data_IF_212553049800
#
_entry.id   IF_212553049800
#
_cell.length_a   1.000
_cell.length_b   1.000
_cell.length_c   1.000
_cell.angle_alpha   90.00
_cell.angle_beta   90.00
_cell.angle_gamma   90.00
#
_symmetry.space_group_name_H-M   'P 1'
#
loop_
_entity.id
_entity.type
_entity.pdbx_description
1 polymer ?
#
# COMPACT_ATOMS: atom_id res chain seq x y z
N UNK A 1 17.34 -48.65 22.52
CA UNK A 1 18.21 -47.44 22.30
C UNK A 1 17.46 -46.64 21.27
N UNK A 2 16.62 -45.57 21.67
CA UNK A 2 16.08 -44.42 20.88
C UNK A 2 16.95 -43.67 20.70
N UNK A 3 17.44 -43.12 19.54
CA UNK A 3 18.01 -41.66 19.08
C UNK A 3 16.72 -40.29 19.73
N UNK A 4 17.26 -39.86 19.55
CA UNK A 4 16.63 -38.17 20.17
C UNK A 4 16.19 -37.94 18.53
N UNK A 5 14.99 -37.46 18.10
CA UNK A 5 15.19 -36.85 16.83
C UNK A 5 15.09 -35.27 17.24
N UNK A 6 16.49 -34.85 16.62
CA UNK A 6 16.74 -33.22 16.82
C UNK A 6 15.50 -32.85 15.95
N UNK A 7 14.54 -31.73 17.15
CA UNK A 7 13.99 -31.00 16.35
C UNK A 7 15.02 -29.74 16.07
N UNK A 8 15.03 -29.76 14.79
CA UNK A 8 15.32 -28.28 13.65
C UNK A 8 14.63 -27.43 14.78
N UNK A 9 15.25 -26.37 15.51
CA UNK A 9 14.74 -25.23 16.00
C UNK A 9 14.89 -24.51 14.56
N UNK A 10 13.28 -24.09 14.12
CA UNK A 10 12.76 -23.35 12.85
C UNK A 10 13.25 -22.00 13.30
N UNK A 11 14.98 -21.58 12.60
CA UNK A 11 15.21 -19.98 12.99
C UNK A 11 14.21 -19.13 12.55
N UNK A 12 13.73 -18.22 13.71
CA UNK A 12 12.88 -17.44 13.36
C UNK A 12 13.41 -16.38 12.24
N UNK A 13 12.42 -16.01 11.84
CA UNK A 13 12.61 -14.97 10.21
C UNK A 13 13.29 -13.92 10.27
N UNK A 14 14.27 -13.20 9.48
CA UNK A 14 14.97 -12.33 10.05
C UNK A 14 14.74 -11.31 8.85
N UNK A 15 14.66 -9.86 9.36
CA UNK A 15 14.12 -8.80 8.19
C UNK A 15 15.38 -9.12 6.84
N UNK A 16 16.23 -9.22 7.15
CA UNK A 16 17.58 -9.68 6.09
C UNK A 16 17.81 -10.67 5.36
N UNK A 17 16.63 -11.32 6.07
CA UNK A 17 16.36 -12.72 4.47
C UNK A 17 15.73 -12.32 3.52
N UNK A 18 15.13 -10.97 3.47
CA UNK A 18 14.34 -10.41 2.42
C UNK A 18 15.47 -8.92 1.73
N UNK A 19 16.72 -9.07 2.02
CA UNK A 19 17.81 -8.26 1.46
C UNK A 19 17.98 -8.52 -0.14
N UNK A 20 18.01 -7.66 -1.01
CA UNK A 20 18.65 -7.48 -2.22
C UNK A 20 19.16 -5.70 -2.57
N UNK A 21 20.07 -5.89 -3.08
CA UNK A 21 20.61 -4.76 -3.37
C UNK A 21 19.74 -4.12 -4.91
N UNK A 22 19.84 -3.12 -4.53
CA UNK A 22 18.67 -2.39 -5.52
C UNK A 22 19.70 -0.80 -5.51
N UNK A 23 20.10 -0.26 -6.61
CA UNK A 23 20.96 1.06 -7.05
C UNK A 23 19.86 2.02 -7.31
N UNK A 24 20.17 3.20 -6.24
CA UNK A 24 19.17 3.97 -5.97
C UNK A 24 18.73 4.72 -7.35
N UNK A 25 19.33 5.03 -8.76
CA UNK A 25 19.16 5.26 -9.87
C UNK A 25 18.17 4.22 -10.15
N UNK A 26 17.35 3.26 -10.03
CA UNK A 26 16.39 2.77 -10.21
C UNK A 26 14.97 3.09 -9.49
N UNK A 27 14.84 3.74 -8.39
CA UNK A 27 13.66 4.43 -7.83
C UNK A 27 13.49 5.47 -8.62
N UNK A 28 12.22 4.87 -9.10
CA UNK A 28 11.71 5.79 -10.01
C UNK A 28 10.86 7.88 -9.40
N UNK A 29 11.81 8.32 -9.86
CA UNK A 29 11.34 9.76 -9.34
C UNK A 29 10.29 10.31 -10.01
N UNK A 30 9.87 9.70 -11.09
CA UNK A 30 8.79 10.57 -12.00
C UNK A 30 7.70 9.01 -12.58
N UNK A 31 6.71 9.33 -12.58
CA UNK A 31 5.89 8.53 -13.16
C UNK A 31 6.31 8.56 -15.05
N UNK A 32 5.72 7.09 -15.62
CA UNK A 32 5.93 7.05 -17.00
C UNK A 32 4.82 8.28 -17.55
N UNK A 33 5.09 8.48 -19.30
CA UNK A 33 4.61 9.14 -19.61
C UNK A 33 2.79 8.80 -19.70
N UNK A 34 2.32 7.58 -20.31
CA UNK A 34 1.47 7.15 -19.99
C UNK A 34 1.38 6.03 -18.64
N UNK A 35 0.06 6.15 -17.94
CA UNK A 35 -0.14 5.40 -16.56
C UNK A 35 0.02 3.79 -17.02
N UNK A 36 -0.56 3.07 -18.29
CA UNK A 36 -0.36 1.32 -19.03
C UNK A 36 1.25 1.52 -19.58
N UNK A 37 1.99 2.57 -19.79
CA UNK A 37 3.20 2.47 -20.73
C UNK A 37 4.13 1.94 -19.91
N UNK A 38 4.46 1.60 -17.89
CA UNK A 38 5.15 0.80 -17.53
C UNK A 38 5.55 -0.79 -17.96
N UNK A 39 6.37 -1.07 -17.60
CA UNK A 39 6.93 -2.49 -17.40
C UNK A 39 5.96 -3.57 -16.85
N UNK A 40 5.76 -4.49 -17.13
CA UNK A 40 4.79 -5.51 -15.92
C UNK A 40 5.97 -6.71 -16.14
N UNK A 41 6.41 -7.27 -15.17
CA UNK A 41 6.79 -8.62 -14.72
C UNK A 41 5.71 -9.52 -14.24
N UNK A 42 5.42 -10.25 -15.13
CA UNK A 42 4.35 -11.64 -14.60
C UNK A 42 5.72 -12.64 -14.07
N UNK A 43 4.98 -13.43 -12.62
CA UNK A 43 5.90 -14.04 -11.79
C UNK A 43 4.77 -15.06 -11.75
N UNK A 44 4.87 -16.42 -12.34
CA UNK A 44 4.07 -17.38 -11.47
C UNK A 44 4.65 -18.31 -10.70
N UNK A 45 4.38 -18.08 -9.25
CA UNK A 45 4.73 -18.96 -8.00
C UNK A 45 4.60 -20.26 -7.99
N UNK A 46 3.94 -21.14 -8.94
CA UNK A 46 4.20 -22.09 -8.70
C UNK A 46 4.99 -23.08 -9.45
N UNK A 47 5.70 -22.23 -10.61
CA UNK A 47 6.95 -22.89 -11.34
C UNK A 47 8.34 -21.82 -10.96
N UNK A 48 7.86 -20.51 -10.58
CA UNK A 48 9.08 -19.81 -10.06
C UNK A 48 9.60 -18.76 -11.54
N UNK A 49 8.83 -19.29 -12.57
CA UNK A 49 9.31 -18.74 -14.14
C UNK A 49 8.69 -16.98 -13.99
N UNK A 50 9.13 -16.38 -14.75
CA UNK A 50 8.64 -15.81 -15.20
C UNK A 50 8.85 -14.61 -16.43
N UNK A 51 8.06 -13.54 -17.15
CA UNK A 51 8.08 -13.36 -18.42
C UNK A 51 7.99 -11.60 -18.38
N UNK A 52 9.05 -10.63 -19.22
CA UNK A 52 8.78 -9.31 -19.14
C UNK A 52 7.94 -8.86 -20.11
N UNK A 53 6.84 -8.17 -19.74
CA UNK A 53 5.43 -7.71 -20.34
C UNK A 53 5.77 -6.03 -20.50
N UNK A 54 4.73 -5.68 -20.78
CA UNK A 54 4.03 -4.31 -20.29
C UNK A 54 2.25 -3.81 -19.65
N UNK A 55 2.52 -2.36 -19.39
CA UNK A 55 1.62 -3.08 -18.25
C UNK A 55 -0.30 -3.08 -18.86
N UNK A 56 -0.13 -2.53 -20.38
CA UNK A 56 -1.26 -2.62 -21.23
C UNK A 56 -1.37 -4.07 -21.84
N UNK A 57 -0.51 -5.04 -21.36
CA UNK A 57 -0.52 -6.60 -21.83
C UNK A 57 -1.39 -7.19 -20.67
N UNK A 58 -1.29 -6.49 -19.85
CA UNK A 58 -2.33 -7.33 -18.60
C UNK A 58 -3.25 -8.00 -18.79
N UNK A 59 -3.76 -7.63 -19.61
CA UNK A 59 -5.74 -8.33 -20.07
C UNK A 59 -4.98 -9.60 -20.41
N UNK A 60 -4.01 -9.58 -21.12
CA UNK A 60 -3.74 -11.63 -21.53
C UNK A 60 -3.31 -12.46 -20.34
N UNK A 61 -3.02 -11.59 -19.09
CA UNK A 61 -2.46 -12.31 -17.46
C UNK A 61 -4.23 -12.72 -17.06
N UNK A 62 -5.40 -12.16 -17.60
CA UNK A 62 -6.45 -12.45 -16.85
C UNK A 62 -7.12 -13.43 -17.85
N UNK A 63 -8.30 -13.78 -17.11
CA UNK A 63 -9.44 -14.85 -17.74
C UNK A 63 -10.48 -14.36 -17.62
N UNK A 64 -11.17 -14.18 -18.56
CA UNK A 64 -12.89 -14.09 -18.21
C UNK A 64 -13.32 -14.42 -17.23
N UNK A 65 -14.43 -13.90 -16.39
CA UNK A 65 -14.69 -14.26 -15.01
C UNK A 65 -13.92 -13.82 -14.05
N UNK A 66 -12.61 -13.26 -14.07
CA UNK A 66 -11.60 -12.83 -12.94
C UNK A 66 -12.04 -11.69 -12.50
N UNK A 67 -12.09 -10.95 -11.13
CA UNK A 67 -12.84 -10.00 -10.57
C UNK A 67 -11.41 -8.84 -10.13
N UNK A 68 -11.37 -7.86 -10.35
CA UNK A 68 -10.28 -6.83 -10.29
C UNK A 68 -10.91 -6.30 -8.98
N UNK A 69 -9.87 -6.44 -7.79
CA UNK A 69 -10.48 -5.09 -6.91
C UNK A 69 -9.26 -4.12 -6.35
N UNK A 70 -10.01 -3.03 -6.60
CA UNK A 70 -9.31 -2.41 -6.04
C UNK A 70 -9.04 -1.14 -4.96
N UNK A 71 -8.41 -0.40 -4.88
CA UNK A 71 -8.48 0.37 -3.30
C UNK A 71 -8.81 2.17 -3.99
N UNK A 72 -10.33 2.30 -3.60
CA UNK A 72 -10.26 3.84 -4.34
C UNK A 72 -10.00 4.76 -3.26
N UNK A 73 -9.45 4.40 -2.30
CA UNK A 73 -8.85 6.02 -1.65
C UNK A 73 -8.35 6.94 -1.98
N UNK A 74 -8.49 8.16 -1.51
CA UNK A 74 -8.04 9.30 -2.69
C UNK A 74 -7.49 9.84 -1.90
N UNK A 75 -5.81 10.23 -2.45
CA UNK A 75 -5.03 10.76 -1.51
C UNK A 75 -5.39 12.34 -1.18
N UNK A 76 -5.00 12.96 0.33
CA UNK A 76 -5.36 13.99 0.74
C UNK A 76 -4.05 14.99 0.72
N UNK A 77 -4.30 16.29 0.33
CA UNK A 77 -2.67 16.87 0.48
C UNK A 77 -2.53 17.15 1.63
N UNK A 78 -1.77 16.30 1.97
CA UNK A 78 -1.20 15.70 3.61
C UNK A 78 -0.66 16.38 4.38
N UNK A 79 0.51 17.19 3.85
CA UNK A 79 1.90 18.34 4.49
C UNK A 79 1.30 19.74 4.26
N UNK A 80 1.36 20.45 5.43
CA UNK A 80 0.68 21.55 5.26
C UNK A 80 2.06 22.00 6.57
N UNK A 81 2.08 23.75 6.14
CA UNK A 81 3.60 24.26 6.08
C UNK A 81 2.60 25.84 7.41
N UNK A 82 3.03 25.93 8.37
CA UNK A 82 3.00 27.17 9.47
C UNK A 82 4.16 27.11 10.05
N UNK A 83 3.72 28.74 10.60
CA UNK A 83 4.92 29.58 11.33
C UNK A 83 4.71 29.64 13.29
N UNK A 84 5.38 29.42 13.44
CA UNK A 84 5.97 30.05 14.90
C UNK A 84 5.80 31.28 15.28
N UNK A 85 5.52 31.77 16.77
CA UNK A 85 5.36 33.16 16.70
C UNK A 85 6.90 33.97 16.71
N UNK A 86 7.58 32.88 16.91
CA UNK A 86 9.45 32.96 16.75
C UNK A 86 9.92 32.83 15.30
N UNK A 87 8.80 32.69 14.15
CA UNK A 87 9.15 33.00 13.20
C UNK A 87 9.84 31.67 12.51
N UNK A 88 10.07 30.18 13.40
CA UNK A 88 10.41 29.15 12.75
C UNK A 88 9.24 28.27 12.42
N UNK A 89 9.42 28.12 10.84
CA UNK A 89 8.56 27.22 9.84
C UNK A 89 8.45 26.08 10.64
N UNK A 90 7.04 25.13 10.49
CA UNK A 90 6.61 23.80 11.23
C UNK A 90 6.14 23.56 9.60
N UNK A 91 6.01 22.16 9.74
CA UNK A 91 5.67 21.24 8.77
C UNK A 91 4.69 20.37 9.63
N UNK A 92 3.86 20.11 9.11
CA UNK A 92 2.65 19.25 9.82
C UNK A 92 2.69 18.34 8.87
N UNK A 93 2.35 16.69 9.15
CA UNK A 93 1.94 15.60 7.96
C UNK A 93 1.15 14.95 8.53
N UNK A 94 -0.23 15.37 8.33
CA UNK A 94 -1.80 13.86 8.62
C UNK A 94 -1.06 13.22 8.94
N UNK A 95 -1.33 12.31 9.67
CA UNK A 95 -1.48 10.79 9.93
C UNK A 95 -3.18 10.47 9.75
N UNK A 96 -4.12 10.87 10.55
CA UNK A 96 -5.44 10.66 10.61
C UNK A 96 -6.31 12.19 11.17
N UNK A 97 -7.35 12.35 10.82
CA UNK A 97 -8.43 12.98 11.74
C UNK A 97 -8.91 12.31 12.71
N UNK A 98 -8.79 13.00 13.46
CA UNK A 98 -9.99 12.45 15.00
C UNK A 98 -10.89 12.57 15.13
N UNK A 99 -11.33 14.18 14.82
CA UNK A 99 -12.88 14.68 14.59
C UNK A 99 -12.21 16.10 13.50
N UNK A 100 -13.45 16.50 13.46
CA UNK A 100 -13.68 17.46 12.41
C UNK A 100 -12.50 18.70 12.44
N UNK A 101 -11.57 19.08 13.92
CA UNK A 101 -10.95 20.07 14.16
C UNK A 101 -9.51 19.47 14.80
N UNK A 102 -9.41 17.89 14.98
CA UNK A 102 -8.48 17.56 15.28
C UNK A 102 -8.09 16.48 14.81
N UNK A 103 -6.69 16.24 14.52
CA UNK A 103 -5.90 15.21 13.79
C UNK A 103 -4.65 15.10 14.79
N UNK A 104 -4.50 13.32 14.23
CA UNK A 104 -2.62 12.92 14.72
C UNK A 104 -2.26 13.68 13.40
N UNK A 105 -1.00 13.95 13.83
CA UNK A 105 0.04 14.07 12.61
C UNK A 105 1.86 14.01 13.17
N UNK A 106 2.78 14.11 12.12
CA UNK A 106 4.03 14.25 12.75
C UNK A 106 3.74 15.10 12.68
N UNK A 107 5.28 16.20 13.28
CA UNK A 107 5.45 17.67 13.01
C UNK A 107 6.86 17.33 12.82
N UNK A 108 7.65 17.95 12.26
CA UNK A 108 8.79 18.44 12.14
C UNK A 108 8.94 20.06 12.21
N UNK A 109 10.10 20.52 13.21
CA UNK A 109 10.26 21.76 13.28
C UNK A 109 11.68 22.00 13.85
N UNK A 110 12.63 22.89 14.14
CA UNK A 110 13.96 23.25 14.76
C UNK A 110 13.97 23.09 16.24
N UNK A 111 12.64 23.03 16.63
CA UNK A 111 12.40 22.50 18.06
C UNK A 111 11.28 22.49 17.98
N UNK A 112 10.23 21.35 18.93
CA UNK A 112 9.42 20.38 18.55
C UNK A 112 8.54 21.65 19.72
N UNK A 113 6.86 20.98 19.27
CA UNK A 113 6.52 21.85 19.67
C UNK A 113 5.73 21.72 21.48
N UNK A 114 5.47 22.10 21.96
CA UNK A 114 5.30 22.56 23.56
C UNK A 114 3.37 22.14 23.28
N UNK A 115 2.32 22.08 24.49
CA UNK A 115 1.17 21.47 24.81
C UNK A 115 0.96 23.25 24.74
N UNK A 116 -0.12 23.38 24.39
CA UNK A 116 -0.74 24.93 24.29
C UNK A 116 0.07 25.55 23.29
N UNK A 117 0.65 25.44 22.16
CA UNK A 117 1.78 25.95 21.44
C UNK A 117 0.85 26.33 20.32
N UNK A 118 0.95 27.48 19.63
CA UNK A 118 -0.06 27.75 18.72
C UNK A 118 0.86 27.79 17.48
N UNK A 119 0.71 27.07 16.36
CA UNK A 119 1.30 27.78 15.05
C UNK A 119 0.53 28.59 13.93
N UNK A 120 0.67 29.68 13.42
CA UNK A 120 0.64 30.36 12.26
C UNK A 120 0.28 29.31 11.22
N UNK A 121 -1.21 29.40 10.80
CA UNK A 121 -1.24 28.91 9.23
C UNK A 121 -1.64 29.47 8.00
N UNK A 122 -1.65 29.19 6.84
CA UNK A 122 -1.66 30.19 5.69
C UNK A 122 -3.66 30.67 5.61
N UNK A 123 -3.88 31.46 5.16
CA UNK A 123 -5.27 31.79 5.28
C UNK A 123 -6.07 32.61 6.80
N UNK A 124 -5.15 33.09 7.96
CA UNK A 124 -5.13 33.49 9.27
C UNK A 124 -5.87 32.54 9.76
N UNK A 125 -5.71 30.97 9.82
CA UNK A 125 -6.18 29.84 10.35
C UNK A 125 -5.18 29.49 11.85
N UNK A 126 -5.12 28.84 12.50
CA UNK A 126 -3.93 28.80 13.76
C UNK A 126 -3.96 27.10 13.86
N UNK A 127 -3.72 26.45 14.31
CA UNK A 127 -3.17 24.97 15.27
C UNK A 127 -2.38 24.97 16.04
N UNK A 128 -3.04 24.03 17.30
CA UNK A 128 -2.79 24.29 18.49
C UNK A 128 -2.62 22.71 19.16
N UNK A 129 -1.16 22.58 19.49
CA UNK A 129 -1.23 21.31 20.02
C UNK A 129 -1.54 21.00 21.23
N UNK A 130 -2.21 19.72 21.67
CA UNK A 130 -3.49 19.89 22.57
C UNK A 130 -3.02 17.96 22.99
N UNK A 131 -1.99 17.68 22.41
CA UNK A 131 -1.73 16.58 23.34
C UNK A 131 -0.24 15.23 22.69
N UNK A 132 -0.26 14.24 22.60
CA UNK A 132 0.35 13.85 22.17
C UNK A 132 -0.17 11.65 22.21
N UNK A 133 0.21 11.40 21.22
CA UNK A 133 -0.52 9.51 21.54
C UNK A 133 0.92 8.90 20.48
N UNK A 134 1.89 8.53 21.20
CA UNK A 134 2.99 8.34 20.85
C UNK A 134 4.07 9.13 20.67
N UNK A 135 4.34 8.77 19.27
CA UNK A 135 5.36 9.73 18.83
C UNK A 135 4.86 10.73 17.96
N UNK A 136 3.32 10.78 17.90
CA UNK A 136 2.02 11.59 16.95
C UNK A 136 1.87 12.69 18.45
N UNK A 137 1.45 13.79 17.14
CA UNK A 137 1.06 15.04 17.71
C UNK A 137 -0.26 15.25 17.84
N UNK A 138 -1.36 15.54 19.06
CA UNK A 138 -2.79 15.29 18.43
C UNK A 138 -2.41 17.06 18.63
N UNK A 139 -3.52 16.88 17.38
CA UNK A 139 -3.59 19.45 17.01
C UNK A 139 -4.54 19.57 16.70
N UNK A 140 -5.30 20.36 17.33
CA UNK A 140 -6.38 20.86 17.18
C UNK A 140 -6.71 22.19 16.46
N UNK A 141 -7.31 22.06 15.17
CA UNK A 141 -7.54 23.20 14.50
C UNK A 141 -8.38 24.69 14.75
N UNK A 142 -8.04 25.71 14.10
CA UNK A 142 -9.15 26.94 14.50
C UNK A 142 -10.44 26.31 13.29
N UNK A 143 -9.86 25.80 12.65
CA UNK A 143 -11.47 25.55 11.63
C UNK A 143 -11.29 23.57 11.33
N UNK A 144 -12.38 23.71 10.11
CA UNK A 144 -12.74 22.08 9.83
C UNK A 144 -10.86 21.73 9.65
N UNK A 145 -10.07 20.84 10.21
CA UNK A 145 -8.65 20.93 9.54
C UNK A 145 -8.88 19.86 8.00
N UNK A 146 -9.62 19.55 7.57
CA UNK A 146 -9.43 18.17 6.54
C UNK A 146 -9.60 19.83 5.04
N UNK A 147 -10.30 20.45 5.03
CA UNK A 147 -10.62 21.75 4.27
C UNK A 147 -9.58 22.15 3.71
N UNK A 148 -8.65 22.67 5.32
CA UNK A 148 -7.49 23.37 5.38
C UNK A 148 -6.56 22.66 4.22
N UNK A 149 -6.28 21.39 4.74
CA UNK A 149 -5.44 20.50 4.10
C UNK A 149 -5.49 20.83 2.54
N UNK A 150 -7.06 20.58 2.34
CA UNK A 150 -7.23 20.59 0.94
C UNK A 150 -6.95 21.79 0.32
N UNK A 151 -6.85 22.99 0.68
CA UNK A 151 -6.89 24.31 0.06
C UNK A 151 -5.38 24.51 0.15
N UNK A 152 -4.59 24.20 1.41
CA UNK A 152 -3.38 24.77 2.15
C UNK A 152 -2.15 23.69 1.69
N UNK A 153 -3.04 22.57 1.81
CA UNK A 153 -1.68 21.71 1.88
C UNK A 153 -0.95 20.95 0.43
N UNK A 154 0.43 20.60 0.72
CA UNK A 154 1.03 20.26 -0.68
C UNK A 154 1.12 18.42 -0.48
N UNK A 155 0.74 17.79 -1.88
CA UNK A 155 0.74 16.70 -2.17
C UNK A 155 2.14 15.81 -1.20
N UNK A 156 1.85 14.84 -0.23
CA UNK A 156 2.64 13.71 0.32
C UNK A 156 3.22 13.25 -0.41
N UNK A 157 4.13 13.37 -1.11
CA UNK A 157 5.32 12.19 -2.27
C UNK A 157 5.75 11.77 -0.94
N UNK A 158 6.10 10.10 -1.12
CA UNK A 158 6.81 9.49 -0.42
C UNK A 158 8.17 10.10 0.12
N UNK A 159 9.39 9.97 0.77
CA UNK A 159 10.42 10.41 1.16
C UNK A 159 11.70 9.57 0.20
N UNK A 160 11.12 8.98 -0.99
CA UNK A 160 12.52 8.44 -1.75
C UNK A 160 12.01 9.29 -2.96
N UNK A 161 11.10 9.67 -3.06
CA UNK A 161 11.12 11.27 -4.07
C UNK A 161 11.40 12.32 -3.50
N UNK A 162 13.41 12.79 -3.84
CA UNK A 162 13.95 13.48 -3.70
C UNK A 162 13.66 14.57 -4.10
N UNK A 163 12.48 15.28 -4.28
CA UNK A 163 12.50 16.32 -5.43
C UNK A 163 10.64 17.00 -4.77
N UNK A 164 10.54 18.04 -5.09
CA UNK A 164 9.56 18.67 -4.30
C UNK A 164 8.44 17.99 -5.37
N UNK A 165 7.10 18.45 -4.45
CA UNK A 165 5.83 18.19 -5.56
C UNK A 165 5.60 18.64 -6.11
N UNK A 166 5.43 18.72 -7.59
CA UNK A 166 4.53 19.59 -8.54
C UNK A 166 3.37 19.31 -8.98
N UNK A 167 2.78 20.52 -9.73
CA UNK A 167 1.47 20.29 -9.71
C UNK A 167 0.83 19.21 -10.51
N UNK A 168 1.72 18.80 -11.38
CA UNK A 168 1.17 17.63 -12.07
C UNK A 168 1.00 16.36 -11.03
N UNK A 169 1.52 16.32 -10.10
CA UNK A 169 1.36 15.04 -9.03
C UNK A 169 0.04 14.92 -8.05
N UNK A 170 -0.63 16.14 -8.14
CA UNK A 170 -1.77 16.19 -7.64
C UNK A 170 -2.73 15.46 -8.79
N UNK A 171 -2.61 14.82 -9.71
CA UNK A 171 -3.21 14.20 -10.58
C UNK A 171 -2.42 12.74 -10.33
N UNK A 172 -1.52 12.70 -11.29
CA UNK A 172 -0.24 11.67 -10.99
C UNK A 172 -0.22 10.74 -10.22
N UNK A 173 -0.20 11.38 -8.62
CA UNK A 173 -0.32 10.56 -7.53
C UNK A 173 -1.85 10.20 -7.12
N UNK A 174 -2.94 9.45 -8.02
CA UNK A 174 -4.01 9.59 -7.92
C UNK A 174 -4.51 8.45 -8.70
N UNK A 175 -5.10 7.20 -8.17
CA UNK A 175 -5.72 6.37 -9.16
C UNK A 175 -7.02 7.57 -10.03
N UNK A 176 -7.07 6.48 -11.14
CA UNK A 176 -8.51 7.35 -12.38
C UNK A 176 -9.82 6.82 -11.50
N UNK A 177 -9.78 6.22 -10.53
CA UNK A 177 -10.97 5.64 -9.72
C UNK A 177 -10.99 5.98 -8.26
N UNK A 178 -9.81 6.84 -7.72
CA UNK A 178 -9.93 7.59 -6.34
C UNK A 178 -10.82 8.46 -5.86
N UNK A 179 -11.64 8.08 -4.83
CA UNK A 179 -13.06 8.54 -4.35
C UNK A 179 -13.27 9.16 -3.14
N UNK A 180 -12.95 8.16 -1.90
CA UNK A 180 -12.84 8.68 -0.67
C UNK A 180 -11.87 8.94 -0.04
N UNK A 181 -11.86 10.10 0.05
CA UNK A 181 -10.50 10.89 0.64
C UNK A 181 -10.22 10.71 1.99
N UNK A 182 -8.97 10.33 2.71
CA UNK A 182 -8.29 10.34 3.73
C UNK A 182 -6.76 9.49 3.87
N UNK A 183 -6.36 9.12 2.49
CA UNK A 183 -4.85 8.56 2.41
C UNK A 183 -4.25 9.72 2.58
N UNK A 184 -3.02 9.44 3.23
CA UNK A 184 -1.21 10.19 2.81
C UNK A 184 -0.81 9.43 1.94
N UNK A 185 -0.97 8.21 1.05
CA UNK A 185 -0.09 7.91 0.23
C UNK A 185 -0.74 7.21 -0.92
N UNK A 186 -0.75 6.85 -1.96
CA UNK A 186 -1.75 6.09 -2.73
C UNK A 186 -1.26 5.54 -2.98
N UNK A 187 -2.38 3.94 -3.32
CA UNK A 187 -2.61 2.93 -3.55
C UNK A 187 -2.00 2.39 -5.17
N UNK A 188 -0.48 2.49 -4.58
CA UNK A 188 0.22 2.88 -6.25
C UNK A 188 0.46 1.67 -7.21
N UNK A 189 -0.47 0.47 -7.07
CA UNK A 189 -0.43 -0.49 -8.04
C UNK A 189 -1.56 -0.31 -8.66
N UNK A 190 -2.57 0.43 -8.41
CA UNK A 190 -3.69 0.89 -9.05
C UNK A 190 -2.95 2.41 -9.98
N UNK A 191 -2.24 3.01 -9.79
CA UNK A 191 -1.18 4.06 -10.52
C UNK A 191 -1.10 3.99 -12.10
N UNK A 192 -0.91 2.50 -12.48
CA UNK A 192 -1.02 2.06 -13.47
C UNK A 192 -1.60 2.08 -14.43
N UNK A 193 -3.41 1.87 -13.88
CA UNK A 193 -4.39 1.93 -15.07
C UNK A 193 -4.90 3.53 -15.39
N UNK A 194 -5.16 2.98 -16.57
CA UNK A 194 -5.95 4.00 -17.12
C UNK A 194 -7.46 3.78 -17.89
N UNK A 195 -8.36 4.93 -18.31
CA UNK A 195 -9.45 4.32 -18.82
C UNK A 195 -9.86 3.90 -19.85
N UNK A 196 -8.76 3.73 -21.39
CA UNK A 196 -8.39 2.92 -22.11
C UNK A 196 -8.05 1.37 -21.46
N UNK A 197 -7.58 1.47 -20.75
CA UNK A 197 -7.01 0.13 -19.87
C UNK A 197 -8.63 -0.53 -19.61
N UNK A 198 -9.37 0.07 -18.70
CA UNK A 198 -10.28 -0.12 -18.43
C UNK A 198 -11.66 -0.43 -19.13
N UNK A 199 -11.32 -0.24 -19.89
CA UNK A 199 -12.32 -0.21 -21.34
C UNK A 199 -12.01 -1.54 -21.57
N UNK A 200 -10.63 -1.50 -22.32
CA UNK A 200 -10.15 -3.02 -22.10
C UNK A 200 -11.08 -4.14 -21.82
N UNK A 201 -10.17 -4.09 -20.72
CA UNK A 201 -10.60 -5.29 -19.67
C UNK A 201 -12.30 -5.25 -19.16
N UNK A 202 -12.84 -4.27 -19.49
CA UNK A 202 -14.40 -4.34 -19.51
C UNK A 202 -15.03 -5.29 -20.48
N UNK A 203 -14.01 -5.00 -21.86
CA UNK A 203 -14.19 -5.74 -23.49
C UNK A 203 -14.56 -7.22 -23.05
N UNK A 204 -13.31 -7.73 -22.40
CA UNK A 204 -13.23 -8.56 -22.12
C UNK A 204 -13.92 -10.05 -21.76
N UNK A 205 -15.28 -9.07 -20.50
CA UNK A 205 -15.41 -9.19 -19.16
C UNK A 205 -15.33 -9.55 -18.09
N UNK A 206 -14.19 -8.80 -18.34
CA UNK A 206 -13.25 -8.74 -16.53
C UNK A 206 -13.96 -7.91 -15.94
N UNK A 207 -15.03 -8.46 -14.82
CA UNK A 207 -15.21 -6.98 -13.76
C UNK A 207 -14.30 -7.00 -12.84
N UNK A 208 -14.94 -5.85 -12.08
CA UNK A 208 -14.27 -4.83 -10.89
C UNK A 208 -15.14 -4.58 -9.66
N UNK A 209 -14.86 -4.02 -8.64
CA UNK A 209 -14.90 -3.72 -7.45
C UNK A 209 -14.02 -3.27 -6.71
N UNK A 210 -14.62 -2.43 -5.14
CA UNK A 210 -13.60 -1.62 -5.18
C UNK A 210 -13.79 -1.78 -3.37
N UNK A 211 -12.81 -1.96 -2.29
CA UNK A 211 -12.40 -1.47 -1.31
C UNK A 211 -11.93 -0.17 -1.01
N UNK A 212 -12.43 0.38 -0.02
CA UNK A 212 -11.26 1.53 0.45
C UNK A 212 -10.35 1.40 2.02
N UNK A 213 -8.62 1.52 1.92
CA UNK A 213 -7.97 1.45 2.76
C UNK A 213 -7.18 2.59 2.74
N UNK A 214 -7.38 3.65 4.06
CA UNK A 214 -6.55 4.62 3.98
C UNK A 214 -4.70 4.12 4.45
N UNK A 215 -3.88 4.95 3.46
CA UNK A 215 -2.93 4.45 3.48
C UNK A 215 -2.39 5.39 4.45
N UNK A 216 -1.81 5.02 5.65
CA UNK A 216 -0.95 6.31 6.48
C UNK A 216 0.49 6.03 5.88
N UNK A 217 1.17 7.04 6.90
CA UNK A 217 2.54 7.96 6.75
C UNK A 217 3.16 6.20 6.84
N UNK A 218 3.02 5.59 8.05
CA UNK A 218 3.35 4.54 8.50
C UNK A 218 4.03 3.43 7.71
N UNK A 219 3.23 3.35 5.91
CA UNK A 219 3.49 2.81 5.13
C UNK A 219 4.85 3.03 4.47
N UNK A 220 5.77 4.28 4.76
CA UNK A 220 7.07 4.69 4.67
C UNK A 220 8.15 4.66 5.71
N UNK A 221 7.73 3.96 6.84
CA UNK A 221 8.99 3.68 7.87
C UNK A 221 9.53 2.28 7.64
N UNK A 222 10.69 2.03 8.01
CA UNK A 222 11.52 1.05 7.69
C UNK A 222 10.98 0.02 8.98
N UNK A 223 11.21 -1.25 8.64
CA UNK A 223 11.04 -2.01 9.46
C UNK A 223 12.37 -1.93 10.62
N UNK A 224 12.45 -1.97 11.91
CA UNK A 224 13.33 -1.42 12.95
C UNK A 224 13.54 -2.83 13.55
N UNK A 225 13.31 -3.60 13.74
CA UNK A 225 13.13 -4.96 14.46
C UNK A 225 13.72 -5.88 13.48
N UNK A 226 15.32 -6.26 13.82
CA UNK A 226 15.63 -7.78 12.38
C UNK A 226 14.74 -8.80 13.05
N UNK A 227 14.32 -9.15 14.29
CA UNK A 227 13.14 -10.60 14.64
C UNK A 227 12.08 -10.44 13.86
N UNK A 228 11.48 -10.67 13.07
CA UNK A 228 10.25 -10.18 12.41
C UNK A 228 8.70 -10.50 13.21
N UNK A 229 9.16 -11.17 14.44
CA UNK A 229 7.81 -11.77 15.17
C UNK A 229 7.50 -10.60 16.46
N UNK A 230 8.66 -9.66 16.23
CA UNK A 230 8.88 -8.12 17.28
C UNK A 230 8.31 -7.43 16.28
N UNK A 231 7.88 -7.50 15.57
CA UNK A 231 7.58 -5.81 14.43
C UNK A 231 5.73 -5.82 14.63
N UNK A 232 5.95 -4.55 15.05
CA UNK A 232 4.15 -3.93 15.23
C UNK A 232 3.81 -3.24 14.04
N UNK A 233 2.85 -3.91 13.03
CA UNK A 233 2.29 -3.02 11.83
C UNK A 233 1.62 -1.84 12.71
N UNK A 234 1.76 -1.08 11.40
CA UNK A 234 0.57 0.50 12.32
C UNK A 234 -0.79 -0.11 11.51
N UNK A 235 -1.60 0.67 12.32
CA UNK A 235 -3.03 0.44 12.16
C UNK A 235 -3.48 1.22 11.24
N UNK A 236 -4.14 0.93 10.11
CA UNK A 236 -4.84 1.63 8.64
C UNK A 236 -5.95 1.31 8.87
N UNK A 237 -6.86 2.28 8.83
CA UNK A 237 -8.67 1.87 8.49
C UNK A 237 -8.58 1.34 7.15
N UNK A 238 -9.70 0.37 7.26
CA UNK A 238 -10.26 -0.48 6.07
C UNK A 238 -11.89 -0.84 6.06
N UNK A 239 -12.45 -0.67 5.12
CA UNK A 239 -13.84 -0.73 3.92
C UNK A 239 -13.95 -1.75 3.26
N UNK A 240 -14.51 -2.89 3.58
CA UNK A 240 -14.72 -4.14 2.74
C UNK A 240 -15.92 -4.03 2.72
N UNK A 241 -16.53 -2.92 1.41
CA UNK A 241 -18.20 -2.83 1.45
C UNK A 241 -18.89 -4.62 1.17
N UNK A 242 -20.08 -4.68 1.37
CA UNK A 242 -21.11 -5.75 1.18
C UNK A 242 -20.92 -6.33 -0.13
N UNK A 243 -21.15 -5.22 -1.31
CA UNK A 243 -21.05 -5.67 -2.44
C UNK A 243 -19.41 -5.70 -3.32
N UNK A 244 -18.37 -5.57 -2.79
CA UNK A 244 -17.38 -5.91 -2.86
C UNK A 244 -16.94 -7.63 -2.64
N UNK A 245 -17.97 -8.33 -1.47
CA UNK A 245 -18.00 -9.26 -0.85
C UNK A 245 -19.05 -10.31 -1.84
N UNK A 246 -19.96 -9.83 -2.19
CA UNK A 246 -21.44 -9.87 -3.16
C UNK A 246 -20.48 -10.32 -4.42
N UNK A 247 -19.64 -9.37 -4.98
CA UNK A 247 -18.67 -9.76 -6.48
C UNK A 247 -17.78 -10.67 -6.38
N UNK A 248 -16.80 -10.99 -5.35
CA UNK A 248 -15.69 -11.85 -4.96
C UNK A 248 -16.60 -13.24 -4.97
N UNK A 249 -17.64 -13.48 -4.11
CA UNK A 249 -18.47 -14.96 -4.11
C UNK A 249 -19.08 -15.61 -5.60
N UNK A 250 -19.45 -14.26 -6.46
CA UNK A 250 -19.97 -14.26 -7.32
C UNK A 250 -18.92 -14.67 -8.99
N UNK A 251 -17.89 -13.89 -8.68
CA UNK A 251 -16.81 -14.12 -9.45
C UNK A 251 -16.40 -15.67 -9.52
N UNK A 252 -16.09 -16.15 -7.89
CA UNK A 252 -15.40 -17.64 -7.37
C UNK A 252 -16.44 -18.44 -7.88
N UNK A 253 -18.08 -18.47 -7.57
CA UNK A 253 -19.10 -19.16 -8.14
C UNK A 253 -18.65 -19.46 -10.04
N UNK A 254 -18.37 -18.22 -10.83
CA UNK A 254 -18.44 -18.78 -12.19
C UNK A 254 -16.98 -19.59 -12.19
N UNK A 255 -16.13 -19.76 -11.37
CA UNK A 255 -14.66 -20.43 -11.69
C UNK A 255 -13.89 -19.21 -12.13
N UNK A 256 -14.06 -17.80 -11.67
CA UNK A 256 -13.24 -16.48 -11.57
C UNK A 256 -11.96 -16.50 -10.52
N UNK A 257 -10.97 -15.74 -10.76
CA UNK A 257 -10.05 -15.37 -9.37
C UNK A 257 -10.12 -13.80 -8.64
N UNK A 258 -10.09 -13.53 -7.54
CA UNK A 258 -10.04 -12.47 -6.87
C UNK A 258 -8.88 -11.86 -7.51
N UNK A 259 -8.48 -11.09 -8.16
CA UNK A 259 -6.88 -10.31 -8.36
C UNK A 259 -6.83 -9.05 -8.06
N UNK A 260 -6.10 -9.34 -6.68
CA UNK A 260 -6.05 -7.52 -5.69
C UNK A 260 -4.78 -6.72 -6.32
N UNK A 261 -5.47 -5.74 -6.65
CA UNK A 261 -4.67 -4.62 -7.29
C UNK A 261 -3.99 -3.75 -5.71
N UNK A 262 -2.45 -4.00 -5.54
CA UNK A 262 -1.95 -3.79 -4.39
C UNK A 262 -1.88 -4.36 -3.16
N UNK A 263 -1.45 -4.19 -2.57
CA UNK A 263 -1.34 -5.27 -0.58
C UNK A 263 -1.60 -4.62 -0.32
N UNK A 264 -1.99 -3.15 -0.13
CA UNK A 264 -3.70 -2.89 0.48
C UNK A 264 -4.84 -3.38 0.47
N UNK A 265 -5.19 -3.66 -0.87
CA UNK A 265 -6.21 -4.48 -1.14
C UNK A 265 -6.17 -6.06 -0.61
N UNK A 266 -4.66 -6.44 -0.56
CA UNK A 266 -4.56 -7.86 0.37
C UNK A 266 -4.79 -8.09 1.34
N UNK A 267 -4.21 -6.86 1.81
CA UNK A 267 -4.53 -6.41 3.45
C UNK A 267 -5.96 -5.69 3.80
N UNK A 268 -6.79 -5.79 2.95
CA UNK A 268 -8.54 -5.34 3.15
C UNK A 268 -8.95 -6.89 3.35
N UNK A 269 -8.88 -7.58 2.35
CA UNK A 269 -9.41 -8.69 1.60
C UNK A 269 -9.33 -10.09 2.74
N UNK A 270 -7.56 -9.91 3.10
CA UNK A 270 -7.26 -11.32 3.94
C UNK A 270 -8.02 -10.96 5.67
N UNK A 271 -7.78 -9.62 5.89
CA UNK A 271 -8.16 -9.13 7.11
C UNK A 271 -9.92 -9.03 7.17
N UNK A 272 -10.41 -8.77 6.26
CA UNK A 272 -12.12 -9.14 6.33
C UNK A 272 -12.59 -11.08 6.16
N UNK A 273 -11.69 -11.51 5.18
CA UNK A 273 -11.66 -12.96 5.79
C UNK A 273 -11.24 -13.85 7.11
N UNK A 274 -10.57 -13.29 7.96
CA UNK A 274 -9.73 -13.24 8.72
C UNK A 274 -10.86 -13.38 9.95
N UNK A 275 -11.75 -12.72 9.88
CA UNK A 275 -12.99 -12.36 11.02
C UNK A 275 -13.83 -14.03 10.90
N UNK A 276 -14.05 -14.52 10.20
CA UNK A 276 -14.77 -15.99 9.75
C UNK A 276 -14.02 -17.40 9.98
N UNK A 277 -14.32 -18.21 10.60
CA UNK A 277 -13.46 -19.28 11.06
C UNK A 277 -13.62 -20.24 9.94
N UNK A 278 -14.82 -20.52 9.22
CA UNK A 278 -14.54 -20.68 7.79
C UNK A 278 -13.86 -20.11 6.18
N UNK A 279 -13.23 -19.15 6.86
CA UNK A 279 -12.64 -18.11 6.16
C UNK A 279 -13.14 -17.20 4.83
N UNK A 280 -15.16 -18.00 4.95
CA UNK A 280 -15.71 -16.92 4.12
C UNK A 280 -15.44 -15.55 4.01
N UNK A 281 -15.46 -14.75 3.13
CA UNK A 281 -15.01 -13.26 3.31
C UNK A 281 -16.38 -12.48 3.61
N UNK A 282 -16.61 -11.81 4.70
CA UNK A 282 -18.13 -10.96 4.88
C UNK A 282 -17.54 -9.04 5.12
N UNK A 283 -18.29 -8.45 5.10
CA UNK A 283 -18.70 -6.98 5.38
C UNK A 283 -17.64 -6.22 6.01
N UNK A 284 -16.70 -5.84 6.14
CA UNK A 284 -15.83 -5.59 7.38
C UNK A 284 -15.78 -3.69 7.11
N UNK A 285 -15.55 -2.90 8.50
CA UNK A 285 -14.88 -1.21 8.69
C UNK A 285 -13.79 -1.49 10.14
N UNK A 286 -13.32 -0.95 9.88
CA UNK A 286 -12.13 -1.44 11.13
C UNK A 286 -10.94 -0.91 10.76
N UNK A 287 -10.45 -0.97 11.76
CA UNK A 287 -8.60 -0.79 11.99
C UNK A 287 -8.29 -2.47 11.71
N UNK A 288 -7.12 -2.16 10.79
CA UNK A 288 -6.33 -3.93 10.01
C UNK A 288 -4.45 -3.15 10.61
N UNK A 289 -4.32 -4.24 11.37
CA UNK A 289 -2.50 -4.52 11.40
C UNK A 289 -2.27 -5.82 11.11
N UNK A 290 -2.52 -6.39 9.83
CA UNK A 290 -2.34 -7.82 9.39
C UNK A 290 -0.76 -7.42 9.39
N UNK A 291 0.09 -8.50 9.47
CA UNK A 291 1.45 -8.33 9.13
C UNK A 291 1.05 -9.99 8.46
N UNK A 292 1.80 -9.70 6.70
CA UNK A 292 1.41 -11.07 6.12
C UNK A 292 2.88 -11.60 6.09
N UNK A 293 3.32 -12.64 6.39
CA UNK A 293 5.20 -12.87 6.47
C UNK A 293 4.81 -14.79 5.68
N UNK A 294 6.18 -14.83 4.84
CA UNK A 294 6.30 -16.58 4.81
C UNK A 294 5.67 -17.44 5.35
N UNK A 295 4.70 -18.38 5.08
CA UNK A 295 3.89 -19.06 5.87
C UNK A 295 2.34 -18.63 6.34
N UNK A 296 1.71 -17.34 5.68
CA UNK A 296 0.87 -16.94 5.45
C UNK A 296 -0.06 -17.55 4.66
N UNK A 297 -1.21 -18.85 4.88
CA UNK A 297 -1.91 -19.02 3.87
C UNK A 297 -3.01 -18.05 3.43
N UNK A 298 -3.22 -17.61 2.16
CA UNK A 298 -4.18 -16.64 1.99
C UNK A 298 -5.60 -17.38 1.11
N UNK A 299 -6.42 -16.41 1.75
CA UNK A 299 -8.11 -17.08 1.62
C UNK A 299 -9.08 -16.63 0.86
N UNK A 300 -8.63 -15.35 0.63
CA UNK A 300 -9.52 -14.58 -1.29
C UNK A 300 -8.60 -14.41 -2.45
N UNK A 301 -7.23 -14.14 -1.68
CA UNK A 301 -6.45 -13.55 -2.91
C UNK A 301 -6.28 -14.57 -3.56
N UNK A 302 -6.42 -14.46 -5.02
CA UNK A 302 -5.69 -15.43 -6.14
C UNK A 302 -4.83 -15.10 -7.42
N UNK A 303 -4.86 -14.00 -7.18
CA UNK A 303 -3.80 -12.86 -7.76
C UNK A 303 -3.36 -11.83 -7.17
N UNK A 304 -2.18 -10.91 -7.69
CA UNK A 304 -1.68 -9.82 -7.20
C UNK A 304 -1.14 -9.20 -8.60
N UNK A 305 -1.50 -7.96 -8.53
CA UNK A 305 -0.90 -6.71 -9.42
C UNK A 305 -0.49 -5.49 -8.24
N UNK A 306 1.33 -5.66 -8.28
CA UNK A 306 1.75 -4.63 -7.18
C UNK A 306 2.82 -3.96 -7.85
N UNK A 307 3.78 -2.61 -7.70
CA UNK A 307 4.80 -2.30 -7.67
C UNK A 307 6.03 -3.44 -6.96
N UNK A 308 7.46 -3.22 -7.18
CA UNK A 308 7.98 -3.22 -6.94
C UNK A 308 8.62 -2.43 -5.73
N UNK A 309 8.69 -3.17 -4.52
CA UNK A 309 8.93 -2.99 -3.17
C UNK A 309 10.46 -2.80 -3.01
N UNK A 310 11.01 -2.41 -1.68
CA UNK A 310 12.18 -2.03 -1.40
C UNK A 310 12.74 -3.39 -0.15
N UNK A 311 14.24 -3.87 -0.30
CA UNK A 311 14.52 -5.06 0.52
C UNK A 311 14.04 -4.04 1.55
N UNK A 312 14.18 -5.39 2.50
CA UNK A 312 13.52 -5.73 3.73
C UNK A 312 12.46 -5.16 4.13
N UNK A 313 11.47 -4.42 3.59
CA UNK A 313 9.83 -4.03 3.61
C UNK A 313 9.14 -4.80 3.92
N UNK A 314 7.73 -4.40 4.33
CA UNK A 314 6.71 -5.34 4.76
C UNK A 314 5.92 -5.90 3.53
N UNK A 315 5.98 -4.87 2.66
CA UNK A 315 5.64 -5.25 1.80
C UNK A 315 6.26 -6.26 0.62
N UNK A 316 7.52 -6.54 0.63
CA UNK A 316 8.69 -7.78 0.01
C UNK A 316 8.06 -8.76 1.07
N UNK A 317 7.92 -8.78 2.17
CA UNK A 317 7.44 -9.96 2.83
C UNK A 317 6.18 -10.44 2.48
N UNK A 318 4.63 -9.70 2.02
CA UNK A 318 3.53 -10.35 1.89
C UNK A 318 3.88 -10.67 0.27
N UNK A 319 4.62 -10.21 -0.42
CA UNK A 319 5.10 -10.67 -2.02
C UNK A 319 5.94 -12.24 -1.56
N UNK A 320 7.05 -12.58 -0.78
CA UNK A 320 7.82 -13.16 -0.31
C UNK A 320 6.53 -14.64 0.14
N UNK A 321 5.57 -14.37 1.03
CA UNK A 321 4.44 -15.10 0.93
C UNK A 321 3.48 -15.90 0.25
N UNK A 322 3.18 -14.83 -0.70
CA UNK A 322 2.64 -15.08 -1.90
C UNK A 322 2.85 -16.13 -3.29
N UNK A 323 4.36 -15.66 -3.22
CA UNK A 323 5.09 -16.76 -4.65
C UNK A 323 6.15 -17.57 -3.91
N UNK A 324 6.35 -17.09 -2.85
CA UNK A 324 7.66 -17.44 -2.33
C UNK A 324 8.99 -16.85 -2.59
N UNK A 325 9.79 -16.90 -1.16
CA UNK A 325 10.75 -15.98 -1.20
C UNK A 325 12.05 -15.81 -2.14
N UNK A 326 11.70 -17.58 -2.01
CA UNK A 326 13.18 -17.19 -3.82
C UNK A 326 12.90 -17.42 -4.84
N UNK A 327 11.50 -17.33 -5.16
CA UNK A 327 11.14 -17.24 -6.60
C UNK A 327 10.95 -15.41 -6.41
N UNK A 328 10.43 -14.87 -5.49
CA UNK A 328 10.35 -13.42 -5.54
C UNK A 328 11.88 -12.97 -6.05
N UNK A 329 12.78 -13.56 -4.74
CA UNK A 329 14.19 -12.86 -4.76
C UNK A 329 14.44 -13.00 -6.03
N UNK A 330 14.62 -14.00 -6.99
CA UNK A 330 15.10 -14.04 -7.91
C UNK A 330 14.51 -13.21 -9.34
N UNK A 331 12.98 -13.01 -8.87
CA UNK A 331 12.51 -12.19 -10.23
C UNK A 331 13.00 -10.62 -9.78
N UNK A 332 13.27 -10.35 -8.81
CA UNK A 332 14.12 -9.13 -8.06
C UNK A 332 15.23 -8.79 -8.95
N UNK A 333 16.18 -9.82 -8.44
CA UNK A 333 17.53 -9.68 -9.37
C UNK A 333 17.35 -9.71 -10.78
N UNK A 334 16.86 -10.35 -11.67
CA UNK A 334 16.21 -10.30 -13.11
C UNK A 334 15.80 -8.76 -13.21
N UNK A 335 14.67 -8.34 -12.55
CA UNK A 335 14.24 -6.74 -12.63
C UNK A 335 15.53 -5.97 -12.61
N UNK A 336 16.28 -5.72 -11.15
CA UNK A 336 17.49 -4.86 -11.26
C UNK A 336 18.35 -4.86 -12.58
N UNK A 337 18.64 -6.18 -13.03
CA UNK A 337 19.48 -6.47 -13.98
C UNK A 337 18.82 -5.66 -15.47
N UNK A 338 17.62 -6.15 -15.64
CA UNK A 338 16.84 -5.65 -16.64
C UNK A 338 16.52 -4.54 -16.68
N UNK A 339 17.14 -3.16 -15.65
CA UNK A 339 16.37 -2.09 -15.11
C UNK A 339 14.98 -1.87 -14.89
N UNK A 340 14.55 -2.29 -14.49
CA UNK A 340 12.93 -1.90 -13.83
C UNK A 340 13.17 -0.94 -13.18
N UNK A 341 12.04 -0.12 -12.93
CA UNK A 341 11.54 0.91 -12.12
C UNK A 341 11.46 0.43 -10.99
N UNK A 342 12.02 1.08 -9.71
CA UNK A 342 11.29 0.56 -8.54
C UNK A 342 10.18 2.06 -7.82
N UNK A 343 9.52 0.91 -6.87
CA UNK A 343 8.43 2.13 -6.02
C UNK A 343 7.18 2.89 -6.93
N UNK A 344 6.53 3.86 -6.00
CA UNK A 344 5.59 4.21 -6.26
C UNK A 344 4.99 4.82 -8.16
N UNK A 345 6.06 5.17 -8.53
CA UNK A 345 5.80 5.72 -9.74
C UNK A 345 6.95 4.76 -10.99
N UNK A 346 7.42 3.97 -10.29
CA UNK A 346 8.31 2.76 -10.90
C UNK A 346 7.48 1.36 -12.04
N UNK A 347 7.89 0.34 -11.92
CA UNK A 347 6.94 -0.37 -13.17
C UNK A 347 6.36 -1.75 -11.92
N UNK A 348 5.49 -2.63 -12.47
CA UNK A 348 4.57 -3.29 -11.60
C UNK A 348 4.67 -4.73 -12.22
N UNK A 349 4.27 -5.54 -11.46
CA UNK A 349 4.59 -7.25 -11.33
C UNK A 349 2.73 -7.30 -11.40
N UNK A 350 2.64 -8.74 -11.94
CA UNK A 350 1.62 -9.74 -11.85
C UNK A 350 2.20 -10.94 -11.44
N UNK A 351 1.89 -11.22 -9.80
CA UNK A 351 1.87 -12.85 -9.39
C UNK A 351 0.56 -13.49 -9.42
N UNK A 352 1.25 -15.02 -9.50
CA UNK A 352 0.37 -16.04 -9.06
C UNK A 352 0.58 -16.71 -7.71
N UNK A 353 -0.08 -17.53 -7.50
CA UNK A 353 0.70 -17.84 -5.71
C UNK A 353 1.20 -19.42 -5.82
N UNK A 354 2.55 -19.40 -5.15
CA UNK A 354 3.04 -20.48 -5.24
C UNK A 354 1.97 -21.47 -4.31
N UNK A 355 1.84 -22.99 -4.00
CA UNK A 355 1.18 -23.57 -3.74
C UNK A 355 1.03 -24.05 -2.59
N UNK A 356 1.81 -23.63 -1.81
CA UNK A 356 2.05 -23.47 -0.52
C UNK A 356 1.24 -21.90 0.53
N UNK A 357 1.13 -21.20 -0.57
CA UNK A 357 0.36 -19.62 -0.04
C UNK A 357 -1.27 -19.66 -0.59
N UNK A 358 -1.59 -20.88 -0.52
CA UNK A 358 -3.24 -21.06 -0.29
C UNK A 358 -3.78 -22.14 0.28
N UNK A 359 -4.79 -21.87 1.23
CA UNK A 359 -5.73 -22.66 1.98
C UNK A 359 -5.82 -23.78 1.16
N UNK A 360 -6.24 -25.00 1.30
CA UNK A 360 -6.39 -25.53 0.59
C UNK A 360 -8.11 -25.72 0.49
N UNK A 361 -8.21 -26.16 -0.99
CA UNK A 361 -9.80 -25.93 -0.99
C UNK A 361 -10.50 -27.23 -0.77
#
# INVERSE_FOLDING_TARGET
>A
MRLPLLVESSKSMQRTDFHFDLPQELIAQRPSEARSSSRLLALDGLTGSYEDLWFRDLPSQLKPADLLVFNDTRVIPARLFGIKDSGGRVEIFLERALSTNTVLAQVRASKGLRQGYAVRLPGGHSVRMIGREADLYVLEFSAPALPLFEKYGEMPLPPYIERAAEAADRERYQTVFARIPGAVAAPTAGLHFDPPLLQALAARGIKHTFVTLHVGAGTFAPVRTDDLSAHIMHAEYVEVPRAACEAIVAARAAGGRVVAVGTTVVRSLETAAGLDAQGSIGPFSGMTRIFITPGYRYRVVDALVTNFHLPESTLLMLCSAFVGREALLAAYRHAVQARYRFFSYGDAMFMTPAATARVAT
#
